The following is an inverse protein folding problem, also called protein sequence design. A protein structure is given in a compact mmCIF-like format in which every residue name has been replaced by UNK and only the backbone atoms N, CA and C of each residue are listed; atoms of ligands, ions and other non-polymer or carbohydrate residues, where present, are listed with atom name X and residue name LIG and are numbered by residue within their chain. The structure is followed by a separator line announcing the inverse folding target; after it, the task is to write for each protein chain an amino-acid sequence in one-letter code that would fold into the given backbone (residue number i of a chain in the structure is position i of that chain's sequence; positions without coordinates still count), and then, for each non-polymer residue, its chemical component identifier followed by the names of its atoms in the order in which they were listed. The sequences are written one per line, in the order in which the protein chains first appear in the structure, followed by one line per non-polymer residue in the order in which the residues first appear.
data_IF_043631398205
#
_entry.id   IF_043631398205
#
_cell.length_a   1.000
_cell.length_b   1.000
_cell.length_c   1.000
_cell.angle_alpha   90.00
_cell.angle_beta   90.00
_cell.angle_gamma   90.00
#
_symmetry.space_group_name_H-M   'P 1'
#
loop_
_entity.id
_entity.type
_entity.pdbx_description
1 polymer ?
#
# COMPACT_ATOMS: atom_id res chain seq x y z
N UNK A 1 30.91 -4.38 -9.75
CA UNK A 1 29.79 -5.17 -9.31
C UNK A 1 30.26 -5.53 -7.68
N UNK A 2 28.68 -5.50 -6.91
CA UNK A 2 28.19 -5.24 -5.54
C UNK A 2 27.62 -5.91 -5.33
N UNK A 3 27.43 -7.06 -4.40
CA UNK A 3 26.63 -8.10 -3.72
C UNK A 3 25.71 -7.86 -2.97
N UNK A 4 24.23 -7.93 -3.36
CA UNK A 4 23.50 -7.57 -1.86
C UNK A 4 22.61 -8.89 -1.20
N UNK A 5 22.93 -9.74 0.00
CA UNK A 5 22.02 -10.57 0.21
C UNK A 5 20.99 -9.99 0.85
N UNK A 6 19.55 -10.51 1.21
CA UNK A 6 18.05 -10.26 1.44
C UNK A 6 17.74 -11.91 1.88
N UNK A 7 17.19 -11.68 3.20
CA UNK A 7 16.71 -12.50 3.68
C UNK A 7 15.11 -11.99 3.56
N UNK A 8 14.30 -13.10 2.50
CA UNK A 8 12.48 -13.50 2.46
C UNK A 8 11.82 -14.77 2.91
N UNK A 9 10.99 -14.93 3.37
CA UNK A 9 9.73 -15.80 3.36
C UNK A 9 10.02 -16.58 2.79
N UNK A 10 9.89 -17.68 2.39
CA UNK A 10 9.47 -18.88 1.68
C UNK A 10 8.53 -18.57 0.72
N UNK A 11 7.69 -18.45 1.38
CA UNK A 11 6.36 -17.82 0.12
C UNK A 11 6.55 -17.08 -0.47
N UNK A 12 7.01 -16.01 -0.33
CA UNK A 12 7.63 -14.52 -1.21
C UNK A 12 8.59 -15.47 -2.31
N UNK A 13 9.69 -16.15 -1.69
CA UNK A 13 10.30 -16.64 -2.49
C UNK A 13 9.92 -18.13 -3.88
N UNK A 14 8.66 -18.22 -3.39
CA UNK A 14 7.74 -19.15 -4.61
C UNK A 14 7.44 -18.50 -5.45
N UNK A 15 6.64 -16.95 -4.84
CA UNK A 15 5.70 -16.25 -5.70
C UNK A 15 7.26 -15.63 -6.79
N UNK A 16 8.18 -15.42 -6.09
CA UNK A 16 9.07 -14.77 -6.89
C UNK A 16 9.64 -16.07 -8.20
N UNK A 17 9.64 -16.75 -7.83
CA UNK A 17 9.77 -18.15 -8.70
C UNK A 17 8.79 -18.43 -9.22
N UNK A 18 7.74 -18.29 -9.38
CA UNK A 18 6.35 -17.99 -9.94
C UNK A 18 6.89 -17.39 -11.05
N UNK A 19 6.72 -15.87 -10.86
CA UNK A 19 7.26 -14.70 -11.53
C UNK A 19 8.15 -14.65 -12.88
N UNK A 20 9.20 -15.29 -12.07
CA UNK A 20 10.12 -15.52 -12.80
C UNK A 20 9.88 -16.50 -14.63
N UNK A 21 9.35 -17.58 -13.95
CA UNK A 21 8.74 -18.43 -15.00
C UNK A 21 7.43 -17.82 -15.47
N UNK A 22 6.95 -17.53 -15.21
CA UNK A 22 5.16 -16.79 -16.12
C UNK A 22 6.22 -15.63 -17.03
N UNK A 23 7.11 -14.20 -16.41
CA UNK A 23 7.49 -13.64 -17.23
C UNK A 23 9.24 -13.96 -17.86
N UNK A 24 9.71 -15.28 -18.12
CA UNK A 24 10.52 -15.77 -19.14
C UNK A 24 11.91 -14.88 -18.49
N UNK A 25 12.14 -14.48 -17.34
CA UNK A 25 13.26 -14.55 -16.94
C UNK A 25 14.00 -15.61 -16.85
N UNK A 26 15.60 -15.16 -17.14
CA UNK A 26 16.58 -16.22 -16.68
C UNK A 26 17.12 -16.96 -15.34
N UNK A 27 16.79 -16.02 -14.51
CA UNK A 27 16.90 -16.19 -13.29
C UNK A 27 16.13 -15.41 -12.25
N UNK A 28 16.54 -15.51 -10.59
CA UNK A 28 15.81 -14.50 -9.85
C UNK A 28 16.68 -13.32 -9.81
N UNK A 29 18.06 -13.43 -9.95
CA UNK A 29 18.77 -12.45 -9.86
C UNK A 29 18.24 -11.02 -10.99
N UNK A 30 17.96 -11.80 -12.28
CA UNK A 30 17.84 -10.65 -13.68
C UNK A 30 16.63 -10.45 -13.01
N UNK A 31 15.14 -11.16 -12.61
CA UNK A 31 14.28 -10.77 -12.62
C UNK A 31 14.10 -9.53 -11.29
N UNK A 32 15.00 -9.30 -10.16
CA UNK A 32 15.08 -8.74 -9.28
C UNK A 32 15.65 -7.23 -9.84
N UNK A 33 16.63 -7.37 -10.54
CA UNK A 33 17.14 -6.24 -11.10
C UNK A 33 16.37 -5.43 -12.19
N UNK A 34 15.61 -6.49 -12.70
CA UNK A 34 15.38 -5.36 -13.62
C UNK A 34 13.13 -4.96 -13.48
N UNK A 35 13.33 -5.21 -11.97
CA UNK A 35 12.17 -4.77 -10.95
C UNK A 35 12.90 -3.50 -10.89
N UNK A 36 14.23 -3.58 -9.82
CA UNK A 36 14.77 -2.58 -9.50
C UNK A 36 14.92 -1.17 -10.54
N UNK A 37 15.68 -1.52 -12.15
CA UNK A 37 15.62 -0.25 -13.07
C UNK A 37 13.91 0.12 -13.34
N UNK A 38 13.01 -0.54 -13.32
CA UNK A 38 11.93 0.10 -12.96
C UNK A 38 11.38 1.12 -11.74
N UNK A 39 11.77 0.59 -10.80
CA UNK A 39 11.49 1.48 -10.22
C UNK A 39 12.49 2.91 -9.46
N UNK A 40 13.70 2.58 -10.24
CA UNK A 40 14.04 3.77 -10.23
C UNK A 40 13.63 4.73 -11.34
N UNK A 41 13.24 4.37 -12.78
CA UNK A 41 12.42 5.14 -13.74
C UNK A 41 11.36 5.26 -13.12
N UNK A 42 10.56 4.41 -11.91
CA UNK A 42 9.36 5.49 -11.57
C UNK A 42 9.10 5.54 -9.87
N UNK A 43 9.60 6.43 -9.55
CA UNK A 43 9.89 6.46 -8.03
C UNK A 43 8.11 6.36 -7.81
N UNK A 44 7.30 6.83 -7.82
CA UNK A 44 5.92 6.64 -7.63
C UNK A 44 5.65 5.32 -7.03
N UNK A 45 6.00 4.10 -7.57
CA UNK A 45 5.85 2.96 -7.13
C UNK A 45 6.48 2.35 -6.00
N UNK A 46 7.65 3.39 -5.47
CA UNK A 46 8.21 3.21 -4.32
C UNK A 46 7.29 3.32 -3.18
N UNK A 47 6.67 4.74 -3.48
CA UNK A 47 5.83 5.64 -2.74
C UNK A 47 4.81 5.07 -2.38
N UNK A 48 4.56 4.11 -3.23
CA UNK A 48 3.70 3.21 -3.07
C UNK A 48 3.64 2.41 -1.98
N UNK A 49 4.42 1.49 -2.40
CA UNK A 49 4.84 0.43 -1.67
C UNK A 49 5.55 0.96 0.09
N UNK A 50 5.99 2.05 -0.04
CA UNK A 50 5.89 2.64 1.56
C UNK A 50 4.75 2.93 2.38
N UNK A 51 3.68 3.39 1.86
CA UNK A 51 2.53 2.75 2.21
C UNK A 51 1.24 1.97 2.10
N UNK A 52 1.90 0.71 1.21
CA UNK A 52 1.06 -0.23 1.39
C UNK A 52 1.00 -0.80 2.53
N UNK A 53 -0.49 -1.52 3.06
CA UNK A 53 -1.47 -2.10 2.08
C UNK A 53 -2.80 -1.05 2.60
N UNK A 54 -2.05 0.12 3.62
CA UNK A 54 -2.59 1.64 3.90
C UNK A 54 -3.01 2.47 2.23
N UNK A 55 -4.19 2.48 2.08
CA UNK A 55 -4.31 3.44 1.18
C UNK A 55 -5.01 4.62 1.42
N UNK A 56 -4.92 5.84 1.48
CA UNK A 56 -5.08 6.92 1.23
C UNK A 56 -6.28 7.64 1.34
N UNK A 57 -7.28 7.63 2.11
CA UNK A 57 -8.89 7.87 1.67
C UNK A 57 -9.02 9.10 0.71
N UNK A 58 -10.05 8.04 -0.53
CA UNK A 58 -9.96 8.77 -1.92
C UNK A 58 -10.59 10.44 -1.85
N UNK A 59 -11.34 10.59 -0.48
CA UNK A 59 -11.97 11.54 -0.03
C UNK A 59 -11.41 12.69 1.35
N UNK A 60 -11.12 13.86 1.48
CA UNK A 60 -10.76 14.12 2.99
C UNK A 60 -12.19 14.51 3.58
N UNK A 61 -13.28 15.20 2.76
CA UNK A 61 -14.31 15.57 3.24
C UNK A 61 -14.78 14.44 4.06
N UNK A 62 -14.67 15.28 5.82
CA UNK A 62 -15.35 14.30 6.92
C UNK A 62 -16.69 14.23 6.69
N UNK A 63 -17.71 15.08 6.45
CA UNK A 63 -19.03 14.73 6.24
C UNK A 63 -19.31 14.00 5.00
N UNK A 64 -18.46 13.58 4.07
CA UNK A 64 -18.54 12.93 2.95
C UNK A 64 -18.35 11.26 3.96
N UNK A 65 -17.50 11.18 4.71
CA UNK A 65 -16.87 9.88 5.23
C UNK A 65 -17.64 9.62 6.75
N UNK A 66 -18.34 10.38 7.33
CA UNK A 66 -18.96 9.94 8.28
C UNK A 66 -20.67 9.99 7.38
N UNK A 67 -20.49 10.32 6.46
CA UNK A 67 -22.40 9.75 5.77
C UNK A 67 -22.07 8.38 5.43
N UNK A 68 -21.16 8.37 4.87
CA UNK A 68 -21.05 6.70 4.12
C UNK A 68 -21.00 5.89 4.93
N UNK A 69 -19.97 6.35 6.27
CA UNK A 69 -20.04 4.98 7.20
C UNK A 69 -21.48 5.03 8.02
N UNK A 70 -22.64 5.82 8.04
CA UNK A 70 -23.52 6.14 8.78
C UNK A 70 -24.80 5.35 7.85
N UNK A 71 -24.44 5.38 6.30
CA UNK A 71 -25.30 4.64 5.37
C UNK A 71 -25.40 3.32 5.41
N UNK A 72 -24.31 2.44 5.94
CA UNK A 72 -23.84 1.01 5.97
C UNK A 72 -24.54 0.52 7.37
N UNK A 73 -25.35 1.55 8.26
CA UNK A 73 -26.21 1.00 9.35
C UNK A 73 -25.06 -0.12 10.21
N UNK A 74 -23.81 -0.01 10.22
CA UNK A 74 -23.19 -1.06 10.90
C UNK A 74 -22.38 -0.34 12.30
N UNK A 75 -22.54 0.22 12.25
CA UNK A 75 -21.54 1.30 13.50
C UNK A 75 -22.58 2.24 14.27
N UNK A 76 -22.56 2.33 15.64
CA UNK A 76 -23.06 2.97 17.00
C UNK A 76 -22.64 4.35 16.15
N UNK A 77 -23.83 5.49 17.30
CA UNK A 77 -23.43 6.81 17.42
C UNK A 77 -22.47 7.00 18.03
N UNK A 78 -22.39 6.61 19.19
CA UNK A 78 -20.92 6.53 19.78
C UNK A 78 -20.07 6.56 19.30
N UNK A 79 -19.29 5.24 18.08
CA UNK A 79 -18.29 5.59 17.34
C UNK A 79 -18.24 6.66 16.17
N UNK A 80 -19.50 6.78 15.06
CA UNK A 80 -19.62 7.68 14.68
C UNK A 80 -19.23 9.48 15.12
N UNK A 81 -19.54 9.04 15.97
CA UNK A 81 -18.82 10.81 16.59
C UNK A 81 -17.76 10.80 17.39
N UNK A 82 -16.97 9.67 18.34
CA UNK A 82 -15.44 9.27 18.38
C UNK A 82 -14.48 9.66 16.62
N UNK A 83 -14.99 8.99 15.75
CA UNK A 83 -14.87 8.65 14.30
C UNK A 83 -14.36 10.29 13.82
N UNK A 84 -15.75 11.10 14.07
CA UNK A 84 -15.83 12.68 13.54
C UNK A 84 -14.89 13.94 14.13
N UNK A 85 -14.57 13.05 15.58
CA UNK A 85 -14.07 13.85 16.29
C UNK A 85 -12.37 13.52 15.86
N UNK A 86 -12.29 12.29 15.95
CA UNK A 86 -10.51 11.88 15.31
C UNK A 86 -10.32 12.56 14.17
N UNK A 87 -11.41 12.39 13.02
CA UNK A 87 -11.30 13.17 11.89
C UNK A 87 -10.89 14.63 11.62
N UNK A 88 -11.52 15.53 12.62
CA UNK A 88 -11.20 16.90 12.39
C UNK A 88 -10.14 16.83 13.20
N UNK A 89 -9.20 16.14 14.44
CA UNK A 89 -8.40 16.40 14.76
C UNK A 89 -7.09 16.09 13.91
N UNK A 90 -7.24 15.47 13.03
CA UNK A 90 -6.34 15.19 12.26
C UNK A 90 -6.10 16.01 11.45
N UNK A 91 -4.42 16.60 11.43
CA UNK A 91 -3.94 17.19 10.30
C UNK A 91 -4.08 16.84 8.71
N UNK A 92 -4.19 15.77 8.82
CA UNK A 92 -4.06 15.14 7.30
C UNK A 92 -5.78 15.84 6.41
N UNK A 93 -6.73 15.54 7.67
CA UNK A 93 -8.05 16.00 7.07
C UNK A 93 -8.62 17.49 7.31
N UNK A 94 -7.32 18.20 7.44
CA UNK A 94 -7.78 18.71 7.95
C UNK A 94 -7.59 20.14 6.83
N UNK A 95 -6.09 19.23 6.37
CA UNK A 95 -5.51 20.55 4.79
C UNK A 95 -6.04 20.20 3.76
#
# INVERSE_FOLDING_TARGET
MSTINISLPSDQVNLIDGFVKKFGFANRSEFIRSIIRVLIRKPELVETASTYPFLAPKTKSIKTIISGFKKNKKYSQAFLKDLEEGLKTSDYFQS
#
